data_IF_704857637001
#
_entry.id   IF_704857637001
#
_cell.length_a   1.000
_cell.length_b   1.000
_cell.length_c   1.000
_cell.angle_alpha   90.00
_cell.angle_beta   90.00
_cell.angle_gamma   90.00
#
_symmetry.space_group_name_H-M   'P 1'
#
loop_
_entity.id
_entity.type
_entity.pdbx_description
1 polymer ?
#
# COMPACT_ATOMS: atom_id res chain seq x y z
N UNK A 1 21.93 -3.64 71.07
CA UNK A 1 21.82 -2.56 70.61
C UNK A 1 23.11 -2.77 69.21
N UNK A 2 22.89 -2.77 67.95
CA UNK A 2 23.72 -3.39 67.29
C UNK A 2 23.22 -1.51 66.21
N UNK A 3 24.36 -1.04 65.92
CA UNK A 3 24.52 0.37 64.91
C UNK A 3 25.58 -0.19 64.12
N UNK A 4 24.51 -0.23 62.59
CA UNK A 4 25.53 -0.30 61.62
C UNK A 4 25.37 0.33 60.24
N UNK A 5 26.61 1.60 60.31
CA UNK A 5 26.93 2.43 59.31
C UNK A 5 25.68 2.55 58.12
N UNK A 6 25.00 3.78 57.75
CA UNK A 6 24.88 4.15 56.24
C UNK A 6 25.84 5.16 55.67
N UNK A 7 26.46 4.73 54.50
CA UNK A 7 27.41 5.51 53.74
C UNK A 7 26.41 5.83 52.60
N UNK A 8 26.61 7.67 52.90
CA UNK A 8 26.20 8.34 51.91
C UNK A 8 27.20 8.52 51.07
N UNK A 9 27.29 8.40 49.68
CA UNK A 9 28.32 9.03 48.34
C UNK A 9 27.27 10.29 47.72
N UNK A 10 28.00 11.21 47.65
CA UNK A 10 27.43 12.68 46.94
C UNK A 10 28.25 12.28 45.70
N UNK A 11 27.21 12.36 44.33
CA UNK A 11 27.89 12.61 43.36
C UNK A 11 27.76 14.28 43.26
N UNK A 12 28.95 14.57 42.66
CA UNK A 12 29.08 15.92 42.29
C UNK A 12 28.11 16.20 40.97
N UNK A 13 27.85 17.51 40.67
CA UNK A 13 26.84 18.03 39.69
C UNK A 13 28.20 18.99 39.26
N UNK A 14 28.53 18.54 37.97
CA UNK A 14 29.12 19.00 36.95
C UNK A 14 28.35 20.21 36.22
N UNK A 15 27.67 21.35 36.18
CA UNK A 15 27.00 22.02 34.99
C UNK A 15 28.17 22.38 34.72
N UNK A 16 28.60 22.67 33.33
CA UNK A 16 28.94 23.66 32.08
C UNK A 16 28.28 23.85 30.76
N UNK A 17 27.60 24.91 30.82
CA UNK A 17 27.04 25.66 29.72
C UNK A 17 28.07 26.14 28.43
N UNK A 18 28.23 25.83 27.53
CA UNK A 18 29.13 26.45 26.40
C UNK A 18 28.06 26.27 25.07
N UNK A 19 27.31 27.38 24.91
CA UNK A 19 26.76 27.78 23.55
C UNK A 19 27.64 28.28 22.33
N UNK A 20 27.97 27.08 21.49
CA UNK A 20 28.48 27.53 19.99
C UNK A 20 27.86 27.47 19.00
N UNK A 21 27.42 28.23 18.17
CA UNK A 21 26.29 27.66 17.21
C UNK A 21 27.24 27.17 16.16
N UNK A 22 26.86 26.13 15.54
CA UNK A 22 26.90 24.74 14.44
C UNK A 22 25.77 25.39 13.70
N UNK A 23 26.26 25.66 12.31
CA UNK A 23 25.58 25.42 11.52
C UNK A 23 25.16 24.09 10.92
N UNK A 24 24.13 23.57 11.38
CA UNK A 24 23.63 22.10 11.02
C UNK A 24 23.16 21.67 9.29
N UNK A 25 24.23 21.77 9.08
CA UNK A 25 24.34 20.48 7.35
C UNK A 25 23.22 19.52 7.68
N UNK A 26 22.03 19.75 6.92
CA UNK A 26 20.97 18.84 6.99
C UNK A 26 22.09 17.50 5.97
N UNK A 27 22.19 16.69 6.92
CA UNK A 27 22.44 15.46 6.24
C UNK A 27 21.31 14.73 6.30
N UNK A 28 21.06 15.01 5.16
CA UNK A 28 19.83 13.84 4.33
C UNK A 28 20.24 12.26 4.49
N UNK A 29 19.74 11.92 5.34
CA UNK A 29 19.92 9.82 5.56
C UNK A 29 20.53 9.57 4.27
N UNK A 30 21.44 9.25 4.51
CA UNK A 30 22.15 8.42 2.88
C UNK A 30 20.90 7.62 2.33
N UNK A 31 20.45 7.71 1.60
CA UNK A 31 19.55 7.65 0.58
C UNK A 31 20.32 6.19 -0.11
N UNK A 32 19.98 4.93 0.39
CA UNK A 32 20.71 4.49 -0.27
C UNK A 32 20.93 4.02 -2.07
N UNK A 33 22.23 4.14 -2.22
CA UNK A 33 22.44 4.81 -3.44
C UNK A 33 22.96 2.96 -3.57
N UNK A 34 20.99 2.55 -4.65
CA UNK A 34 21.35 1.79 -5.92
C UNK A 34 21.89 1.55 -6.64
N UNK A 35 23.09 1.12 -6.73
CA UNK A 35 24.25 0.63 -7.88
C UNK A 35 22.81 0.35 -8.76
N UNK A 36 23.09 1.33 -9.80
CA UNK A 36 22.37 0.93 -11.22
C UNK A 36 22.74 0.07 -11.76
N UNK A 37 23.25 -1.10 -11.71
CA UNK A 37 23.87 -1.97 -12.53
C UNK A 37 23.00 -1.96 -14.29
N UNK A 38 23.43 -1.19 -14.85
CA UNK A 38 23.21 -0.40 -15.92
C UNK A 38 22.93 -1.88 -17.01
N UNK A 39 22.25 -2.85 -16.99
CA UNK A 39 22.20 -4.15 -17.80
C UNK A 39 21.63 -3.71 -18.97
N UNK A 40 22.64 -3.78 -20.12
CA UNK A 40 22.34 -3.51 -21.39
C UNK A 40 21.59 -4.17 -22.15
N UNK A 41 20.19 -4.42 -22.07
CA UNK A 41 18.89 -5.10 -22.10
C UNK A 41 19.32 -4.75 -23.61
N UNK A 42 19.90 -6.08 -24.94
CA UNK A 42 19.78 -5.51 -26.19
C UNK A 42 18.34 -6.18 -26.85
N UNK A 43 17.50 -5.24 -26.79
CA UNK A 43 16.13 -5.34 -27.60
C UNK A 43 16.33 -5.40 -28.89
N UNK A 44 16.30 -6.68 -29.82
CA UNK A 44 16.07 -6.77 -30.88
C UNK A 44 14.57 -6.89 -30.95
N UNK A 45 14.41 -5.14 -32.40
CA UNK A 45 13.14 -5.02 -32.34
C UNK A 45 12.73 -6.24 -33.86
N UNK A 46 12.04 -7.27 -33.61
CA UNK A 46 11.61 -7.69 -35.49
C UNK A 46 10.65 -6.47 -35.70
N UNK A 47 11.08 -6.37 -36.80
CA UNK A 47 10.04 -5.35 -37.33
C UNK A 47 9.62 -5.99 -38.86
N UNK A 48 8.29 -6.41 -38.78
CA UNK A 48 7.66 -6.92 -40.02
C UNK A 48 6.95 -6.11 -40.82
N UNK A 49 8.17 -5.93 -41.74
CA UNK A 49 7.31 -5.24 -43.41
C UNK A 49 6.56 -5.91 -44.18
N UNK A 50 5.19 -5.51 -44.00
CA UNK A 50 4.27 -5.79 -45.04
C UNK A 50 4.42 -5.03 -46.01
N UNK A 51 4.99 -5.30 -46.97
CA UNK A 51 4.98 -4.95 -48.75
C UNK A 51 3.78 -5.21 -49.74
N UNK A 52 2.98 -3.94 -49.56
CA UNK A 52 1.76 -4.36 -50.80
C UNK A 52 2.31 -3.99 -51.66
N UNK A 53 1.78 -5.15 -53.05
CA UNK A 53 2.09 -4.83 -54.37
C UNK A 53 1.43 -4.38 -54.76
N UNK A 54 1.20 -3.01 -54.86
CA UNK A 54 -0.08 -2.18 -56.38
C UNK A 54 -0.44 -3.00 -57.50
N UNK A 55 -1.65 -3.00 -57.67
CA UNK A 55 -2.25 -3.45 -58.78
C UNK A 55 -2.30 -2.27 -59.63
N UNK A 56 -2.58 -1.92 -60.78
CA UNK A 56 -2.75 -1.20 -61.51
C UNK A 56 -4.11 -0.45 -61.54
N UNK A 57 -4.45 0.63 -60.85
CA UNK A 57 -5.38 1.83 -61.38
C UNK A 57 -6.51 1.36 -62.10
N UNK A 58 -7.58 1.87 -61.69
CA UNK A 58 -9.12 2.28 -62.49
C UNK A 58 -9.40 3.21 -61.41
N UNK A 59 -9.55 4.67 -62.39
CA UNK A 59 -9.60 5.79 -62.87
C UNK A 59 -10.97 6.53 -62.13
N UNK A 60 -10.60 7.04 -60.34
CA UNK A 60 -12.39 7.69 -60.11
C UNK A 60 -11.93 9.22 -59.51
N UNK A 61 -12.23 10.43 -60.26
CA UNK A 61 -12.04 11.64 -59.48
C UNK A 61 -12.84 11.96 -58.30
N UNK A 62 -11.94 13.22 -57.79
CA UNK A 62 -12.22 14.49 -57.10
C UNK A 62 -12.75 14.73 -56.27
N UNK A 63 -12.38 15.24 -54.75
CA UNK A 63 -13.29 16.08 -54.34
C UNK A 63 -12.37 17.09 -53.58
N UNK A 64 -11.83 18.63 -53.46
CA UNK A 64 -11.23 19.34 -53.34
C UNK A 64 -11.95 19.81 -51.79
N UNK A 65 -11.41 19.50 -50.71
CA UNK A 65 -11.97 20.03 -49.22
C UNK A 65 -11.01 21.46 -48.68
N UNK A 66 -11.20 22.53 -48.58
CA UNK A 66 -11.24 24.07 -48.28
C UNK A 66 -10.98 24.00 -46.59
N UNK A 67 -9.90 23.97 -46.12
CA UNK A 67 -9.69 23.91 -44.54
C UNK A 67 -9.22 25.18 -44.18
N UNK A 68 -10.28 25.95 -43.69
CA UNK A 68 -9.79 27.46 -43.08
C UNK A 68 -9.38 27.73 -41.61
N UNK A 69 -8.14 27.78 -41.70
CA UNK A 69 -7.46 27.95 -40.43
C UNK A 69 -7.77 29.33 -39.76
N UNK A 70 -8.72 28.78 -38.70
CA UNK A 70 -9.40 29.65 -37.51
C UNK A 70 -8.86 29.52 -36.65
N UNK A 71 -7.65 30.79 -36.42
CA UNK A 71 -7.01 31.05 -35.02
C UNK A 71 -8.03 31.57 -33.88
N UNK A 72 -8.48 31.08 -33.20
CA UNK A 72 -9.03 31.12 -31.85
C UNK A 72 -8.07 30.52 -30.52
N UNK A 73 -7.73 31.78 -29.90
CA UNK A 73 -7.38 31.65 -29.05
C UNK A 73 -8.04 31.75 -27.63
N UNK A 74 -7.97 30.18 -27.20
CA UNK A 74 -9.15 29.87 -26.44
C UNK A 74 -8.24 30.19 -24.86
N UNK A 75 -8.66 31.12 -24.11
CA UNK A 75 -8.05 31.24 -22.61
C UNK A 75 -8.29 30.17 -21.50
N UNK A 76 -7.77 29.75 -21.50
CA UNK A 76 -7.74 28.63 -20.47
C UNK A 76 -7.67 28.99 -19.10
N UNK A 77 -9.00 28.80 -18.57
CA UNK A 77 -9.90 29.05 -17.49
C UNK A 77 -9.48 28.15 -16.78
N UNK A 78 -8.44 28.65 -15.52
CA UNK A 78 -8.11 26.97 -14.62
C UNK A 78 -9.36 26.92 -14.33
N UNK A 79 -9.48 25.84 -13.59
CA UNK A 79 -11.00 24.80 -13.10
C UNK A 79 -10.64 24.97 -11.75
N UNK A 80 -10.31 26.53 -10.87
CA UNK A 80 -10.28 26.53 -9.25
C UNK A 80 -11.69 25.71 -8.72
N UNK A 81 -11.78 24.66 -8.55
CA UNK A 81 -12.97 23.85 -8.00
C UNK A 81 -12.10 22.49 -7.08
N UNK A 82 -11.18 22.76 -6.40
CA UNK A 82 -10.92 21.85 -5.21
C UNK A 82 -11.14 22.25 -4.46
N UNK A 83 -12.98 21.19 -4.40
CA UNK A 83 -13.70 20.96 -3.06
C UNK A 83 -13.08 19.70 -2.40
N UNK A 84 -12.77 20.79 -1.17
CA UNK A 84 -11.59 20.01 0.04
C UNK A 84 -12.74 19.21 0.37
N UNK A 85 -12.74 17.51 -0.25
CA UNK A 85 -13.05 16.52 0.79
C UNK A 85 -13.54 16.86 2.19
N UNK A 86 -14.51 17.25 2.50
CA UNK A 86 -14.32 17.40 4.38
C UNK A 86 -14.09 16.09 4.93
N UNK A 87 -12.97 15.61 5.25
CA UNK A 87 -12.78 14.61 5.72
C UNK A 87 -13.57 14.16 7.15
N UNK A 88 -14.77 13.25 6.97
CA UNK A 88 -15.17 12.44 7.88
C UNK A 88 -14.22 12.23 8.68
N UNK A 89 -13.56 12.39 10.41
CA UNK A 89 -13.30 12.06 11.01
C UNK A 89 -13.22 10.57 11.20
N UNK A 90 -12.25 9.61 11.46
CA UNK A 90 -12.73 8.29 11.36
C UNK A 90 -13.59 8.00 12.26
N UNK A 91 -14.48 7.37 11.89
CA UNK A 91 -15.48 6.89 12.64
C UNK A 91 -15.60 5.87 13.74
N UNK A 92 -16.03 6.22 14.48
CA UNK A 92 -15.87 5.54 15.95
C UNK A 92 -16.03 4.19 15.05
N UNK A 93 -16.02 3.35 14.54
CA UNK A 93 -15.99 1.90 14.01
C UNK A 93 -15.20 0.95 15.07
N UNK A 94 -16.09 0.73 16.05
CA UNK A 94 -15.67 -0.20 16.92
C UNK A 94 -15.38 -1.95 16.56
N UNK A 95 -15.18 -2.00 15.41
CA UNK A 95 -14.94 -3.57 15.38
C UNK A 95 -14.52 -4.35 16.02
N UNK A 96 -14.12 -5.83 16.31
CA UNK A 96 -13.88 -6.45 17.04
C UNK A 96 -12.48 -6.35 17.15
N UNK A 97 -11.59 -6.81 17.98
CA UNK A 97 -10.18 -6.70 18.03
C UNK A 97 -9.59 -7.86 17.13
N UNK A 98 -8.56 -7.71 16.58
CA UNK A 98 -8.16 -9.21 16.10
C UNK A 98 -7.17 -9.77 16.36
N UNK A 99 -7.22 -11.01 16.17
CA UNK A 99 -6.18 -12.18 17.14
C UNK A 99 -4.66 -11.48 16.67
N UNK A 100 -3.80 -11.51 17.07
CA UNK A 100 -2.25 -11.36 16.59
C UNK A 100 -1.60 -13.10 17.02
N UNK A 101 -0.96 -12.88 16.46
CA UNK A 101 0.00 -14.43 16.53
C UNK A 101 1.37 -13.61 16.43
N UNK A 102 2.56 -13.90 17.79
CA UNK A 102 3.47 -13.69 17.44
C UNK A 102 4.38 -14.25 16.22
N UNK A 103 4.77 -13.38 15.37
CA UNK A 103 5.88 -13.52 13.94
C UNK A 103 5.06 -13.95 12.74
N UNK A 104 3.61 -13.88 12.92
CA UNK A 104 2.65 -14.17 11.58
C UNK A 104 1.97 -13.29 10.92
N UNK A 105 1.81 -13.38 10.24
CA UNK A 105 0.36 -12.66 9.14
C UNK A 105 -0.23 -13.35 9.21
N UNK A 106 -1.65 -12.79 9.57
CA UNK A 106 -3.11 -13.08 9.26
C UNK A 106 -4.17 -12.51 8.45
N UNK A 107 -4.90 -13.13 7.85
CA UNK A 107 -6.45 -12.96 6.97
C UNK A 107 -7.32 -14.05 7.53
N UNK A 108 -8.19 -12.98 8.12
CA UNK A 108 -8.99 -13.18 9.23
C UNK A 108 -10.50 -12.78 7.89
N UNK A 109 -10.57 -14.14 7.18
CA UNK A 109 -12.04 -14.07 6.67
C UNK A 109 -13.58 -13.94 7.10
N UNK A 110 -13.72 -13.18 7.64
CA UNK A 110 -15.47 -13.19 8.69
C UNK A 110 -16.29 -12.75 6.97
N UNK A 111 -16.25 -12.58 5.86
CA UNK A 111 -16.99 -12.97 5.41
C UNK A 111 -18.01 -14.54 5.27
N UNK A 112 -18.99 -14.27 5.09
CA UNK A 112 -20.28 -15.33 4.63
C UNK A 112 -19.42 -16.00 3.70
N UNK A 113 -18.61 -15.73 2.76
CA UNK A 113 -18.10 -16.88 1.89
C UNK A 113 -16.66 -17.02 1.59
N UNK A 114 -16.09 -17.97 0.70
CA UNK A 114 -14.80 -18.02 1.04
C UNK A 114 -14.18 -17.07 -0.14
N UNK A 115 -12.32 -16.78 0.15
CA UNK A 115 -11.91 -16.18 -0.61
C UNK A 115 -10.80 -16.96 -1.04
N UNK A 116 -10.11 -16.31 -1.81
CA UNK A 116 -8.76 -16.78 -2.17
C UNK A 116 -7.92 -15.59 -1.92
N UNK A 117 -6.59 -16.72 -1.46
CA UNK A 117 -5.47 -15.55 -1.20
C UNK A 117 -3.74 -16.32 -1.92
N UNK A 118 -2.92 -14.98 -2.37
CA UNK A 118 -2.46 -15.61 -2.71
C UNK A 118 -1.07 -14.49 -1.66
N UNK A 119 -0.11 -15.37 -1.26
CA UNK A 119 1.14 -14.76 -0.68
C UNK A 119 2.23 -14.40 -1.63
N UNK A 120 2.80 -13.37 -2.04
CA UNK A 120 3.85 -12.94 -3.04
C UNK A 120 4.54 -12.51 -2.75
N UNK A 121 5.69 -12.87 -2.72
CA UNK A 121 6.81 -11.51 -2.85
C UNK A 121 8.11 -11.93 -3.66
N UNK A 122 9.34 -10.68 -3.85
CA UNK A 122 10.56 -11.18 -4.47
C UNK A 122 11.01 -12.64 -4.39
N UNK A 123 11.78 -13.26 -5.28
CA UNK A 123 12.82 -13.93 -4.98
C UNK A 123 13.47 -14.30 -3.27
N UNK A 124 13.52 -13.14 -3.06
CA UNK A 124 13.99 -13.09 -1.69
C UNK A 124 13.55 -13.31 -0.40
N UNK A 125 11.95 -13.42 -0.62
CA UNK A 125 11.11 -13.67 0.37
C UNK A 125 10.43 -15.33 0.52
N UNK A 126 11.68 -16.14 -0.45
CA UNK A 126 11.16 -17.61 -0.62
C UNK A 126 10.07 -17.50 -1.37
N UNK A 127 9.45 -18.76 -1.11
CA UNK A 127 8.04 -19.29 -2.22
C UNK A 127 6.98 -18.65 -2.14
N UNK A 128 6.16 -18.11 -3.09
CA UNK A 128 4.99 -18.05 -3.16
C UNK A 128 3.69 -18.85 -3.02
N UNK A 129 2.94 -18.38 -2.02
CA UNK A 129 1.60 -19.34 -1.90
C UNK A 129 0.40 -18.30 -2.98
N UNK A 130 0.01 -19.39 -4.07
CA UNK A 130 -0.35 -19.30 -4.71
C UNK A 130 -2.12 -19.72 -4.76
N UNK A 131 -3.38 -18.95 -5.09
CA UNK A 131 -4.21 -18.72 -4.85
C UNK A 131 -5.38 -19.80 -3.35
N UNK A 132 -4.67 -19.78 -2.74
CA UNK A 132 -4.89 -20.83 -1.07
C UNK A 132 -6.14 -20.10 -0.99
N UNK A 133 -7.24 -21.38 -0.74
CA UNK A 133 -8.82 -21.17 -0.33
C UNK A 133 -8.88 -20.98 1.21
N UNK A 134 -9.42 -19.80 1.35
CA UNK A 134 -9.41 -19.33 2.66
C UNK A 134 -11.24 -19.61 3.52
N UNK A 135 -11.71 -20.52 3.53
CA UNK A 135 -12.98 -20.79 4.08
C UNK A 135 -13.53 -20.01 4.80
N UNK A 136 -14.83 -19.29 4.42
CA UNK A 136 -15.81 -18.44 5.20
C UNK A 136 -15.50 -18.83 6.86
N UNK A 137 -15.47 -17.41 7.49
CA UNK A 137 -15.08 -17.54 8.88
C UNK A 137 -13.91 -18.58 9.64
N UNK A 138 -13.23 -18.53 8.60
CA UNK A 138 -11.80 -18.94 9.02
C UNK A 138 -10.11 -18.28 9.24
N UNK A 139 -9.56 -18.21 9.38
CA UNK A 139 -8.13 -17.47 9.13
C UNK A 139 -7.16 -18.20 8.66
N UNK A 140 -6.45 -17.61 7.67
CA UNK A 140 -5.28 -17.69 6.84
C UNK A 140 -4.14 -17.22 7.82
N UNK A 141 -2.93 -18.14 7.59
CA UNK A 141 -1.74 -17.57 8.71
C UNK A 141 -0.54 -18.04 8.02
N UNK A 142 0.14 -17.32 7.68
CA UNK A 142 1.87 -17.78 7.03
C UNK A 142 2.88 -17.18 8.85
N UNK A 143 3.88 -17.55 8.33
CA UNK A 143 5.17 -16.81 9.10
C UNK A 143 5.79 -15.46 8.77
N UNK A 144 5.60 -14.33 8.93
CA UNK A 144 5.98 -13.18 8.46
C UNK A 144 7.40 -14.05 7.79
N UNK A 145 7.68 -13.17 6.84
CA UNK A 145 9.03 -13.49 5.83
C UNK A 145 9.95 -12.50 6.12
N UNK A 146 11.31 -12.85 6.12
CA UNK A 146 12.13 -11.87 5.99
C UNK A 146 12.67 -12.37 4.56
N UNK A 147 12.51 -10.64 3.70
CA UNK A 147 13.36 -10.37 2.53
C UNK A 147 14.51 -9.58 2.44
N UNK A 148 15.16 -9.36 1.56
CA UNK A 148 16.27 -8.37 1.59
C UNK A 148 16.42 -7.62 0.31
N UNK A 149 15.43 -7.49 -0.28
CA UNK A 149 15.52 -6.95 -1.40
C UNK A 149 13.82 -6.13 -1.57
N UNK A 150 12.76 -6.90 -0.94
CA UNK A 150 11.34 -6.13 -1.10
C UNK A 150 10.45 -6.30 -0.09
N UNK A 151 9.11 -6.14 -0.28
CA UNK A 151 8.30 -6.75 1.16
C UNK A 151 7.05 -8.33 0.55
N UNK A 152 6.34 -8.64 1.16
CA UNK A 152 5.16 -9.23 1.06
C UNK A 152 3.90 -8.67 0.43
N UNK A 153 3.28 -9.23 -0.29
CA UNK A 153 1.47 -8.62 -0.75
C UNK A 153 0.94 -9.84 -0.53
N UNK A 154 -0.10 -9.74 0.54
CA UNK A 154 -1.10 -10.70 0.59
C UNK A 154 -2.77 -10.58 -0.05
N UNK A 155 -2.60 -10.90 -1.46
CA UNK A 155 -3.41 -10.51 -2.35
C UNK A 155 -4.81 -11.40 -1.95
N UNK A 156 -6.17 -10.79 -1.74
CA UNK A 156 -7.25 -11.17 -1.44
C UNK A 156 -7.97 -11.37 -2.42
N UNK A 157 -8.66 -12.28 -3.29
CA UNK A 157 -10.14 -12.15 -4.07
C UNK A 157 -10.75 -13.32 -4.16
N UNK A 158 -12.20 -13.17 -4.32
CA UNK A 158 -13.78 -13.89 -4.26
C UNK A 158 -13.35 -14.99 -5.07
N UNK A 159 -12.29 -15.36 -5.91
CA UNK A 159 -11.97 -16.34 -7.36
C UNK A 159 -10.59 -16.57 -7.01
N UNK A 160 -10.66 -17.79 -7.45
CA UNK A 160 -8.57 -18.63 -7.91
C UNK A 160 -8.28 -17.90 -8.41
N UNK A 161 -8.44 -17.07 -9.69
CA UNK A 161 -7.93 -16.04 -10.47
C UNK A 161 -7.29 -15.16 -10.24
N UNK A 162 -7.87 -14.74 -8.56
CA UNK A 162 -7.30 -13.47 -7.90
C UNK A 162 -7.38 -12.18 -9.29
N UNK A 163 -8.93 -12.07 -9.90
CA UNK A 163 -9.13 -10.93 -10.26
C UNK A 163 -9.97 -10.16 -9.45
N UNK A 164 -8.93 -8.53 -9.54
CA UNK A 164 -9.36 -7.52 -8.77
C UNK A 164 -8.53 -8.26 -7.36
N UNK A 165 -7.50 -8.21 -7.01
CA UNK A 165 -7.34 -8.93 -5.56
C UNK A 165 -6.96 -7.20 -4.63
N UNK A 166 -7.73 -7.58 -3.43
CA UNK A 166 -7.44 -6.76 -2.38
C UNK A 166 -6.01 -7.04 -1.87
N UNK A 167 -4.90 -6.06 -1.39
CA UNK A 167 -3.93 -6.18 -0.94
C UNK A 167 -3.51 -6.03 0.45
N UNK A 168 -3.19 -6.76 0.96
CA UNK A 168 -2.30 -6.19 2.70
C UNK A 168 -1.22 -6.61 2.47
N UNK A 169 -0.19 -5.40 2.66
CA UNK A 169 0.79 -5.69 2.13
C UNK A 169 1.89 -5.40 3.73
N UNK A 170 3.42 -6.08 3.78
CA UNK A 170 4.25 -6.11 4.70
C UNK A 170 5.52 -6.10 3.98
N UNK A 171 6.23 -5.04 5.31
CA UNK A 171 7.86 -5.80 4.86
C UNK A 171 8.75 -5.71 6.40
N UNK A 172 9.66 -6.43 6.22
CA UNK A 172 10.32 -6.49 7.35
C UNK A 172 11.42 -5.78 7.12
N UNK A 173 11.63 -4.55 8.32
CA UNK A 173 13.06 -4.06 7.94
C UNK A 173 14.40 -4.44 8.14
N UNK A 174 15.47 -3.64 7.63
CA UNK A 174 16.49 -4.08 8.07
C UNK A 174 16.79 -4.65 9.53
N UNK A 175 16.51 -3.96 10.35
CA UNK A 175 17.02 -4.14 11.95
C UNK A 175 16.72 -5.52 12.12
N UNK A 176 15.46 -6.29 11.27
CA UNK A 176 14.42 -7.84 11.39
C UNK A 176 13.68 -7.74 12.84
N UNK A 177 13.40 -6.15 13.13
CA UNK A 177 12.16 -6.55 14.31
C UNK A 177 11.20 -5.30 13.92
N UNK A 178 11.98 -4.68 13.10
CA UNK A 178 10.65 -3.79 12.80
C UNK A 178 9.94 -4.16 11.11
N UNK A 179 8.26 -4.72 11.46
CA UNK A 179 7.04 -4.46 10.35
C UNK A 179 6.61 -3.36 9.47
N UNK A 180 6.89 -2.94 8.65
CA UNK A 180 5.70 -2.18 8.09
C UNK A 180 4.61 -2.92 7.70
N UNK A 181 3.48 -2.44 7.49
CA UNK A 181 2.34 -2.72 6.73
C UNK A 181 1.12 -1.98 6.35
N UNK A 182 0.72 -2.17 5.73
CA UNK A 182 -0.72 -1.19 4.93
C UNK A 182 -1.92 -1.94 4.23
N UNK A 183 -2.81 -1.51 4.22
CA UNK A 183 -3.75 -1.87 3.42
C UNK A 183 -4.01 -0.98 1.62
N UNK A 184 -4.28 -2.03 0.59
CA UNK A 184 -4.24 -1.50 -0.56
C UNK A 184 -5.21 -1.55 -1.37
N UNK A 185 -6.07 -0.35 -1.76
CA UNK A 185 -7.22 -0.87 -2.57
C UNK A 185 -6.74 -0.90 -4.13
N UNK A 186 -5.39 -0.67 -4.82
CA UNK A 186 -5.05 -0.16 -6.07
C UNK A 186 -4.95 -0.95 -7.15
N UNK A 187 -5.67 -2.38 -6.85
CA UNK A 187 -5.68 -3.50 -7.86
C UNK A 187 -6.97 -3.83 -7.71
N UNK A 188 -7.88 -3.17 -6.94
CA UNK A 188 -9.61 -3.95 -6.81
C UNK A 188 -10.19 -2.61 -6.99
N UNK A 189 -9.77 -0.86 -6.58
CA UNK A 189 -10.44 -0.19 -7.30
C UNK A 189 -10.81 0.08 -8.65
N UNK A 190 -12.42 0.57 -8.88
CA UNK A 190 -12.25 1.34 -10.18
C UNK A 190 -12.86 2.61 -10.19
N UNK A 191 -11.89 3.10 -11.38
CA UNK A 191 -11.83 4.67 -11.36
C UNK A 191 -13.07 4.70 -12.39
N UNK A 192 -13.99 5.68 -11.95
CA UNK A 192 -15.19 5.55 -13.09
C UNK A 192 -14.91 7.04 -13.82
N UNK A 193 -15.41 7.38 -14.79
CA UNK A 193 -15.46 8.42 -15.45
C UNK A 193 -15.88 9.44 -14.60
N UNK A 194 -15.02 10.89 -14.45
CA UNK A 194 -15.29 11.79 -13.42
C UNK A 194 -14.32 11.85 -12.69
N UNK A 195 -13.50 10.55 -12.15
CA UNK A 195 -12.24 10.64 -11.41
C UNK A 195 -13.28 10.22 -9.71
N UNK A 196 -14.32 9.81 -9.75
CA UNK A 196 -14.85 9.01 -8.37
C UNK A 196 -14.45 7.41 -8.30
N UNK A 197 -14.06 7.22 -7.55
CA UNK A 197 -13.68 5.91 -6.75
C UNK A 197 -14.99 4.63 -6.49
N UNK A 198 -14.95 3.64 -7.09
CA UNK A 198 -15.78 2.94 -6.32
C UNK A 198 -14.60 1.40 -5.88
N UNK A 199 -15.21 0.58 -4.86
CA UNK A 199 -14.72 -0.40 -4.11
C UNK A 199 -15.88 -1.63 -4.38
N UNK A 200 -16.73 -1.64 -5.44
CA UNK A 200 -17.09 -3.23 -4.94
C UNK A 200 -16.60 -4.29 -5.67
N UNK A 201 -15.15 -4.08 -6.47
CA UNK A 201 -14.57 -5.08 -6.85
C UNK A 201 -13.55 -5.58 -5.72
N UNK A 202 -13.81 -5.04 -4.33
CA UNK A 202 -12.55 -5.02 -3.70
C UNK A 202 -12.93 -5.50 -2.35
N UNK A 203 -13.08 -7.34 -2.49
CA UNK A 203 -13.11 -8.42 -1.50
C UNK A 203 -13.61 -8.25 0.00
N UNK A 204 -15.06 -8.17 0.78
CA UNK A 204 -15.01 -7.58 2.22
C UNK A 204 -15.07 -6.26 2.17
N UNK A 205 -15.09 -5.72 1.13
CA UNK A 205 -14.93 -3.85 1.77
C UNK A 205 -16.74 -3.65 1.95
N UNK A 206 -17.19 -4.48 1.31
CA UNK A 206 -19.00 -4.56 1.46
C UNK A 206 -19.62 -4.54 3.45
N UNK A 207 -18.47 -4.78 3.73
CA UNK A 207 -18.61 -5.02 5.49
C UNK A 207 -17.69 -4.77 6.26
N UNK A 208 -16.91 -3.79 5.26
CA UNK A 208 -15.59 -3.36 6.39
C UNK A 208 -14.37 -4.15 6.62
N UNK A 209 -13.70 -3.52 6.44
CA UNK A 209 -12.05 -3.36 6.84
C UNK A 209 -11.24 -3.39 8.04
N UNK A 210 -10.69 -3.81 8.28
CA UNK A 210 -9.54 -3.47 9.17
C UNK A 210 -8.32 -4.53 9.31
N UNK A 211 -6.95 -3.68 9.59
CA UNK A 211 -5.89 -4.08 10.25
C UNK A 211 -5.24 -3.57 11.21
N UNK A 212 -4.55 -4.36 12.09
CA UNK A 212 -3.69 -4.25 12.95
C UNK A 212 -2.33 -4.98 13.37
N UNK A 213 -1.56 -3.97 13.95
CA UNK A 213 -0.17 -5.11 14.67
C UNK A 213 -0.11 -5.01 16.09
N UNK A 214 0.70 -5.36 16.40
CA UNK A 214 1.11 -5.75 17.86
C UNK A 214 0.94 -4.14 19.19
N UNK A 215 0.37 -4.13 20.27
CA UNK A 215 -0.14 -3.62 21.18
C UNK A 215 0.86 -2.19 20.46
N UNK A 216 -0.18 -0.55 20.80
CA UNK A 216 0.04 0.67 20.24
C UNK A 216 0.51 0.81 19.06
N UNK A 217 0.48 -0.17 18.08
CA UNK A 217 0.86 0.06 16.80
C UNK A 217 -0.47 1.17 16.04
N UNK A 218 -0.21 1.73 15.00
CA UNK A 218 -1.35 2.05 14.13
C UNK A 218 -2.30 0.90 13.89
N UNK A 219 -4.05 1.07 14.42
CA UNK A 219 -4.29 0.55 13.58
C UNK A 219 -5.71 1.33 12.37
N UNK A 220 -5.40 0.27 11.61
CA UNK A 220 -6.36 0.99 10.05
C UNK A 220 -8.11 0.09 10.35
N UNK A 221 -9.19 0.81 9.88
CA UNK A 221 -10.36 0.64 10.05
C UNK A 221 -10.99 1.44 9.26
N UNK A 222 -11.96 0.44 7.79
CA UNK A 222 -12.38 1.26 6.54
C UNK A 222 -13.62 0.82 7.00
N UNK A 223 -14.16 1.95 6.62
CA UNK A 223 -15.85 1.79 7.15
C UNK A 223 -16.62 0.78 5.86
N UNK A 224 -17.73 -0.03 5.96
CA UNK A 224 -17.96 -0.55 4.48
C UNK A 224 -18.66 0.23 4.06
N UNK A 225 -18.21 0.21 2.18
CA UNK A 225 -18.29 0.96 1.36
C UNK A 225 -18.60 2.68 1.21
N UNK A 226 -16.96 2.79 2.26
CA UNK A 226 -16.84 4.11 2.20
C UNK A 226 -15.04 4.27 1.82
N UNK A 227 -15.23 5.46 0.88
CA UNK A 227 -13.56 5.70 0.59
C UNK A 227 -12.72 5.79 1.72
N UNK A 228 -12.01 4.64 2.01
CA UNK A 228 -11.05 4.49 3.65
C UNK A 228 -9.95 5.48 3.22
N UNK A 229 -9.89 6.83 3.10
CA UNK A 229 -9.19 7.82 2.61
C UNK A 229 -7.75 7.65 3.74
N UNK A 230 -6.84 7.84 3.79
CA UNK A 230 -5.17 8.11 5.03
C UNK A 230 -5.55 6.73 5.92
N UNK A 231 -6.23 5.82 5.32
CA UNK A 231 -5.74 4.48 6.02
C UNK A 231 -5.87 3.70 5.43
N UNK A 232 -5.85 3.71 3.71
CA UNK A 232 -5.13 2.70 2.75
C UNK A 232 -5.00 3.38 1.40
N UNK A 233 -4.31 2.48 0.63
CA UNK A 233 -4.19 3.42 -0.25
C UNK A 233 -5.09 2.87 -1.66
N UNK A 234 -5.53 4.45 -1.73
CA UNK A 234 -6.85 5.02 -3.01
C UNK A 234 -6.01 5.33 -3.90
N UNK A 235 -4.37 5.75 -3.98
CA UNK A 235 -3.84 6.33 -5.20
C UNK A 235 -2.23 5.82 -5.09
N UNK A 236 -1.84 5.36 -5.81
CA UNK A 236 -0.32 5.01 -5.81
C UNK A 236 0.70 6.15 -5.21
N UNK A 237 1.48 5.45 -4.09
CA UNK A 237 2.12 5.94 -3.98
C UNK A 237 1.78 6.99 -2.65
N UNK A 238 0.58 7.30 -2.33
CA UNK A 238 -0.25 8.03 -1.62
C UNK A 238 -0.13 10.14 -2.72
N UNK A 239 0.44 9.49 -3.74
CA UNK A 239 0.41 11.24 -4.80
C UNK A 239 2.10 11.71 -3.88
N UNK A 240 2.78 10.65 -3.35
CA UNK A 240 4.07 11.05 -2.66
C UNK A 240 3.90 12.21 -1.73
N UNK A 241 2.54 12.19 -0.89
CA UNK A 241 2.17 12.97 0.09
C UNK A 241 2.64 12.80 1.31
N UNK A 242 3.25 13.14 2.11
CA UNK A 242 3.41 12.78 3.27
C UNK A 242 2.31 12.38 4.20
N UNK A 243 2.23 11.66 4.92
CA UNK A 243 1.14 10.25 5.84
C UNK A 243 0.41 9.71 5.11
N UNK A 244 1.32 8.53 4.71
CA UNK A 244 1.17 8.27 3.90
C UNK A 244 0.21 6.53 4.48
N UNK A 245 -0.66 6.06 4.11
CA UNK A 245 -1.48 4.88 5.51
C UNK A 245 -0.72 3.59 5.46
N UNK A 246 0.39 3.62 6.36
CA UNK A 246 1.92 2.65 6.76
C UNK A 246 1.97 2.32 7.94
N UNK A 247 1.48 1.80 8.31
CA UNK A 247 1.95 1.51 9.83
C UNK A 247 3.39 0.82 10.04
N UNK A 248 3.61 0.93 11.16
CA UNK A 248 4.89 -0.17 11.48
C UNK A 248 5.02 -0.09 13.06
N UNK A 249 5.46 -1.81 13.47
CA UNK A 249 5.32 -2.23 14.93
C UNK A 249 6.62 -3.10 14.89
N UNK A 250 5.96 -4.23 15.75
CA UNK A 250 7.42 -4.94 16.23
C UNK A 250 6.74 -6.13 15.99
N UNK A 251 7.60 -6.71 14.69
CA UNK A 251 7.75 -8.16 14.24
C UNK A 251 7.06 -9.16 14.55
N UNK A 252 7.59 -9.53 16.23
CA UNK A 252 6.97 -10.59 16.99
C UNK A 252 5.64 -9.91 17.29
N UNK A 253 5.17 -9.15 17.31
CA UNK A 253 3.56 -9.12 18.00
C UNK A 253 3.22 -9.70 16.66
N UNK A 254 3.28 -9.79 15.27
CA UNK A 254 2.43 -10.24 14.30
C UNK A 254 1.74 -9.03 13.85
N UNK A 255 1.14 -9.50 12.46
CA UNK A 255 0.34 -8.47 12.29
C UNK A 255 -1.19 -9.20 11.55
N UNK A 256 -2.23 -8.58 11.68
CA UNK A 256 -3.36 -9.05 10.92
C UNK A 256 -4.57 -8.59 10.07
N UNK A 257 -5.15 -8.55 9.49
CA UNK A 257 -5.96 -7.89 8.27
C UNK A 257 -7.30 -8.74 8.40
N UNK A 258 -8.55 -8.02 8.22
CA UNK A 258 -10.11 -8.27 8.20
C UNK A 258 -10.73 -8.28 6.94
N UNK A 259 -11.88 -9.32 6.02
CA UNK A 259 -12.11 -9.09 5.18
C UNK A 259 -13.68 -8.86 6.48
N UNK A 260 -14.76 -8.33 5.52
CA UNK A 260 -15.77 -8.25 6.34
C UNK A 260 -15.84 -7.87 8.08
N UNK A 261 -15.43 -7.30 8.38
CA UNK A 261 -14.91 -6.78 10.16
C UNK A 261 -16.48 -6.41 10.46
N UNK A 262 -17.40 -6.47 10.03
CA UNK A 262 -18.74 -5.97 10.77
C UNK A 262 -19.51 -7.40 10.68
N UNK A 263 -18.79 -8.29 10.50
CA UNK A 263 -19.65 -9.57 10.64
C UNK A 263 -19.40 -10.21 11.84
N UNK A 264 -18.37 -9.65 12.06
CA UNK A 264 -17.67 -10.48 13.44
C UNK A 264 -17.66 -9.45 14.84
N UNK A 265 -19.27 -9.55 15.49
CA UNK A 265 -19.82 -9.12 16.82
C UNK A 265 -19.47 -9.99 17.51
#
# INVERSE_FOLDING_TARGET
>A
MRATLATLTALPLLTASLHLGAVHPHVHGELHRRVIATEVVVVTKTVYTTVTQDSPSSTAASTSVNISESSASVTMALPTSSSAATLKPPGDTSYTALPLSPNHALIVNSCDYDVFVSSIGDESCGPSTLAQRIPANTTYTERIRICYKSGVSLKVARTAALEHPMQFEYTVWDDKKTVSYDISYLDCMVQEDGGAKTFDKCVGHEKGIQAVAGSDCPVFQCEAGVECAQQAYTIPEFGYLPGAPVGACNVEQGIAFELCAENRT
#
